data_IF_450761613039
#
_entry.id   IF_450761613039
#
_cell.length_a   1.000
_cell.length_b   1.000
_cell.length_c   1.000
_cell.angle_alpha   90.00
_cell.angle_beta   90.00
_cell.angle_gamma   90.00
#
_symmetry.space_group_name_H-M   'P 1'
#
loop_
_entity.id
_entity.type
_entity.pdbx_description
1 polymer ?
#
# COMPACT_ATOMS: atom_id res chain seq x y z
N UNK A 1 98.37 23.43 -1.28
CA UNK A 1 97.07 24.38 -0.72
C UNK A 1 95.87 24.48 -1.70
N UNK A 2 96.40 24.59 -3.08
CA UNK A 2 95.15 24.70 -4.13
C UNK A 2 94.28 23.29 -4.22
N UNK A 3 94.93 22.23 -3.92
CA UNK A 3 94.47 20.79 -4.09
C UNK A 3 93.42 20.76 -2.95
N UNK A 4 93.33 21.23 -2.18
CA UNK A 4 92.32 21.17 -0.65
C UNK A 4 91.60 21.84 -0.47
N UNK A 5 91.40 23.02 -1.45
CA UNK A 5 90.27 23.87 -1.05
C UNK A 5 89.80 23.53 -2.46
N UNK A 6 90.10 22.46 -4.08
CA UNK A 6 88.80 22.45 -4.73
C UNK A 6 88.31 20.83 -4.36
N UNK A 7 88.67 20.12 -2.85
CA UNK A 7 88.08 19.16 -3.02
C UNK A 7 86.66 19.08 -1.81
N UNK A 8 87.20 20.55 -0.64
CA UNK A 8 85.97 20.83 0.25
C UNK A 8 85.19 21.68 -1.31
N UNK A 9 85.69 23.07 -1.69
CA UNK A 9 84.34 23.17 -2.89
C UNK A 9 83.51 21.77 -3.07
N UNK A 10 84.30 20.65 -4.25
CA UNK A 10 83.57 19.60 -4.11
C UNK A 10 82.24 18.72 -3.25
N UNK A 11 82.83 18.57 -2.16
CA UNK A 11 82.18 18.03 -1.09
C UNK A 11 80.99 19.10 -0.42
N UNK A 12 81.32 20.76 -0.44
CA UNK A 12 80.12 21.86 -0.35
C UNK A 12 78.91 21.52 -1.19
N UNK A 13 79.60 20.91 -2.49
CA UNK A 13 78.55 21.18 -3.88
C UNK A 13 78.00 20.16 -3.71
N UNK A 14 78.11 18.61 -3.28
CA UNK A 14 77.68 18.06 -3.01
C UNK A 14 76.65 17.74 -2.06
N UNK A 15 77.00 18.46 -0.82
CA UNK A 15 76.24 18.26 0.43
C UNK A 15 74.98 19.27 0.01
N UNK A 16 74.99 20.50 -1.07
CA UNK A 16 74.29 21.73 -1.98
C UNK A 16 72.76 21.09 -2.35
N UNK A 17 73.70 20.18 -3.22
CA UNK A 17 73.24 19.15 -4.39
C UNK A 17 72.29 18.03 -3.60
N UNK A 18 72.33 17.64 -2.49
CA UNK A 18 72.03 16.81 -2.12
C UNK A 18 70.59 17.45 -0.76
N UNK A 19 70.83 18.66 -0.85
CA UNK A 19 69.75 19.39 0.10
C UNK A 19 69.04 19.57 -0.67
N UNK A 20 68.79 20.23 -1.81
CA UNK A 20 68.23 20.74 -2.89
C UNK A 20 67.28 19.55 -2.96
N UNK A 21 67.68 18.61 -3.61
CA UNK A 21 67.31 16.92 -4.49
C UNK A 21 66.36 16.58 -3.09
N UNK A 22 66.49 16.85 -1.74
CA UNK A 22 66.05 16.42 -0.90
C UNK A 22 64.58 16.42 -0.64
N UNK A 23 64.08 17.78 -0.92
CA UNK A 23 62.90 18.62 -0.84
C UNK A 23 62.05 18.30 -2.03
N UNK A 24 62.95 18.19 -3.24
CA UNK A 24 61.94 17.82 -4.73
C UNK A 24 61.97 16.03 -4.83
N UNK A 25 62.85 15.65 -3.81
CA UNK A 25 62.21 14.13 -3.92
C UNK A 25 61.70 13.81 -2.67
N UNK A 26 60.84 14.44 -1.86
CA UNK A 26 60.10 14.20 -0.83
C UNK A 26 58.47 14.57 -1.45
N UNK A 27 58.69 15.67 -2.49
CA UNK A 27 57.67 16.19 -3.41
C UNK A 27 57.22 15.00 -3.92
N UNK A 28 58.01 14.28 -4.97
CA UNK A 28 57.54 13.64 -5.50
C UNK A 28 57.04 12.20 -5.08
N UNK A 29 57.97 11.99 -3.65
CA UNK A 29 57.32 10.71 -2.60
C UNK A 29 55.87 10.23 -2.03
N UNK A 30 55.25 12.00 -1.63
CA UNK A 30 54.53 12.40 -1.17
C UNK A 30 53.60 12.43 -2.25
N UNK A 31 53.17 12.71 -3.11
CA UNK A 31 52.73 12.76 -4.37
C UNK A 31 52.26 11.35 -4.61
N UNK A 32 53.06 10.70 -5.11
CA UNK A 32 53.04 9.31 -5.54
C UNK A 32 52.45 8.42 -4.42
N UNK A 33 52.81 8.63 -2.95
CA UNK A 33 52.02 7.84 -2.31
C UNK A 33 50.26 8.27 -1.80
N UNK A 34 50.50 9.68 -2.08
CA UNK A 34 48.51 10.28 -1.95
C UNK A 34 48.00 9.35 -3.03
N UNK A 35 48.21 9.15 -4.59
CA UNK A 35 48.12 8.55 -5.86
C UNK A 35 48.14 7.27 -5.81
N UNK A 36 49.04 6.59 -4.68
CA UNK A 36 48.44 5.45 -4.36
C UNK A 36 47.64 4.84 -3.32
N UNK A 37 47.60 5.78 -2.33
CA UNK A 37 46.92 6.03 -1.23
C UNK A 37 44.93 6.02 -1.39
N UNK A 38 45.17 7.01 -2.34
CA UNK A 38 43.72 7.53 -2.82
C UNK A 38 43.05 6.30 -3.87
N UNK A 39 43.75 5.22 -4.43
CA UNK A 39 43.71 4.47 -5.40
C UNK A 39 43.07 3.56 -4.63
N UNK A 40 44.03 3.00 -3.67
CA UNK A 40 43.47 2.02 -2.75
C UNK A 40 41.71 1.97 -1.33
N UNK A 41 41.95 3.67 -1.45
CA UNK A 41 40.66 3.74 -0.78
C UNK A 41 39.35 3.63 -1.94
N UNK A 42 39.41 4.51 -3.11
CA UNK A 42 38.99 4.23 -4.00
C UNK A 42 38.28 2.69 -4.55
N UNK A 43 39.13 1.94 -4.32
CA UNK A 43 38.93 0.66 -4.55
C UNK A 43 38.41 -0.07 -3.23
N UNK A 44 38.31 0.04 -2.29
CA UNK A 44 38.05 -0.38 -1.15
C UNK A 44 36.61 0.14 -0.57
N UNK A 45 36.02 1.62 -0.79
CA UNK A 45 35.13 1.90 -1.12
C UNK A 45 34.18 1.44 -1.75
N UNK A 46 34.76 1.00 -3.24
CA UNK A 46 34.07 0.21 -4.28
C UNK A 46 33.22 -1.06 -3.75
N UNK A 47 34.54 -1.65 -3.38
CA UNK A 47 34.25 -3.04 -3.07
C UNK A 47 33.17 -3.05 -2.02
N UNK A 48 33.56 -2.22 -0.89
CA UNK A 48 32.85 -1.77 0.42
C UNK A 48 31.07 -1.74 0.05
N UNK A 49 30.65 -0.69 -1.08
CA UNK A 49 29.89 -0.50 -1.81
C UNK A 49 28.72 -1.44 -2.05
N UNK A 50 29.71 -2.10 -3.11
CA UNK A 50 29.28 -3.30 -4.08
C UNK A 50 29.30 -4.58 -3.25
N UNK A 51 29.75 -4.41 -1.95
CA UNK A 51 29.17 -5.81 -1.05
C UNK A 51 28.08 -5.32 -0.17
N UNK A 52 28.00 -3.98 0.54
CA UNK A 52 26.64 -3.60 0.94
C UNK A 52 25.22 -3.66 0.44
N UNK A 53 25.61 -3.38 -1.30
CA UNK A 53 24.29 -3.31 -1.88
C UNK A 53 24.30 -5.14 -2.34
N UNK A 54 25.03 -6.15 -2.39
CA UNK A 54 24.99 -7.37 -2.69
C UNK A 54 23.79 -7.52 -1.20
N UNK A 55 24.69 -7.27 0.26
CA UNK A 55 23.74 -7.70 1.33
C UNK A 55 22.64 -7.68 1.36
N UNK A 56 22.21 -6.34 0.71
CA UNK A 56 20.88 -5.46 0.85
C UNK A 56 20.10 -6.13 0.14
N UNK A 57 20.28 -6.07 -1.25
CA UNK A 57 19.32 -7.01 -2.44
C UNK A 57 19.35 -8.66 -2.02
N UNK A 58 20.44 -9.19 -1.09
CA UNK A 58 19.90 -11.05 -0.59
C UNK A 58 18.91 -10.55 1.07
N UNK A 59 18.97 -10.15 1.71
CA UNK A 59 18.18 -9.45 2.57
C UNK A 59 16.53 -9.11 2.07
N UNK A 60 16.46 -8.05 1.19
CA UNK A 60 15.33 -7.79 0.54
C UNK A 60 14.58 -9.40 -0.08
N UNK A 61 15.33 -9.89 -0.88
CA UNK A 61 15.35 -11.36 -1.71
C UNK A 61 14.65 -12.24 -0.67
N UNK A 62 15.52 -12.36 0.46
CA UNK A 62 14.73 -13.16 1.25
C UNK A 62 13.91 -12.74 2.29
N UNK A 63 13.59 -11.64 2.52
CA UNK A 63 11.70 -10.77 3.35
C UNK A 63 10.75 -10.83 2.20
N UNK A 64 10.85 -10.91 0.93
CA UNK A 64 10.10 -10.78 0.10
C UNK A 64 9.51 -12.16 -0.40
N UNK A 65 10.81 -13.55 -0.10
CA UNK A 65 10.18 -14.56 -0.36
C UNK A 65 9.39 -15.20 1.35
N UNK A 66 9.99 -14.56 2.33
CA UNK A 66 8.72 -15.11 3.29
C UNK A 66 7.73 -14.56 3.41
N UNK A 67 7.74 -13.37 3.12
CA UNK A 67 6.61 -12.44 2.47
C UNK A 67 5.39 -13.40 1.37
N UNK A 68 6.06 -13.77 0.69
CA UNK A 68 5.47 -14.48 -0.64
C UNK A 68 5.30 -15.92 0.35
N UNK A 69 5.84 -16.45 0.79
CA UNK A 69 5.40 -17.95 1.83
C UNK A 69 4.05 -17.88 2.53
N UNK A 70 4.06 -16.60 3.35
CA UNK A 70 2.87 -16.06 4.18
C UNK A 70 1.67 -15.91 3.42
N UNK A 71 1.92 -15.08 2.82
CA UNK A 71 0.72 -14.90 1.34
C UNK A 71 0.04 -16.29 0.71
N UNK A 72 0.95 -17.01 0.00
CA UNK A 72 0.65 -17.93 -0.23
C UNK A 72 0.18 -19.45 0.92
N UNK A 73 0.53 -18.78 2.30
CA UNK A 73 -0.11 -19.86 3.11
C UNK A 73 -1.38 -19.61 3.21
N UNK A 74 -2.12 -18.31 3.74
CA UNK A 74 -3.14 -17.60 3.85
C UNK A 74 -4.17 -17.78 2.47
N UNK A 75 -3.78 -17.45 1.29
CA UNK A 75 -4.32 -17.98 0.34
C UNK A 75 -4.80 -19.45 0.21
N UNK A 76 -3.94 -20.31 0.61
CA UNK A 76 -4.62 -21.63 0.44
C UNK A 76 -5.12 -22.44 1.71
N UNK A 77 -5.31 -21.38 2.99
CA UNK A 77 -6.24 -21.21 4.19
C UNK A 77 -7.61 -20.45 3.97
N UNK A 78 -7.41 -19.61 2.67
CA UNK A 78 -8.92 -19.18 2.18
C UNK A 78 -9.53 -19.87 1.49
N UNK A 79 -8.63 -20.55 0.58
CA UNK A 79 -9.09 -21.92 -0.76
C UNK A 79 -9.85 -22.56 0.20
N UNK A 80 -9.31 -23.41 1.34
CA UNK A 80 -9.72 -24.02 1.71
C UNK A 80 -10.64 -23.76 2.65
N UNK A 81 -11.35 -22.63 3.46
CA UNK A 81 -12.27 -22.53 4.28
C UNK A 81 -13.14 -21.86 3.07
N UNK A 82 -13.50 -21.14 1.87
CA UNK A 82 -13.64 -21.07 0.78
C UNK A 82 -14.71 -22.40 0.13
N UNK A 83 -13.38 -23.59 0.15
CA UNK A 83 -14.49 -24.57 -0.22
C UNK A 83 -14.93 -25.50 1.14
N UNK A 84 -14.60 -25.57 2.13
CA UNK A 84 -15.80 -25.50 3.01
C UNK A 84 -17.30 -25.24 3.05
N UNK A 85 -17.14 -23.58 3.05
CA UNK A 85 -18.35 -22.71 3.01
C UNK A 85 -18.86 -23.03 1.63
N UNK A 86 -18.75 -23.43 0.33
CA UNK A 86 -19.17 -23.66 -0.51
C UNK A 86 -19.56 -25.33 -0.29
N UNK A 87 -18.87 -26.28 0.80
CA UNK A 87 -19.54 -27.50 0.81
C UNK A 87 -20.73 -27.41 2.15
N UNK A 88 -21.02 -26.52 2.72
CA UNK A 88 -21.77 -26.55 3.71
C UNK A 88 -22.97 -25.60 2.95
N UNK A 89 -22.67 -24.72 1.97
CA UNK A 89 -23.86 -24.16 1.53
C UNK A 89 -24.27 -24.72 0.39
N UNK A 90 -23.74 -25.74 -0.10
CA UNK A 90 -24.56 -27.06 -0.84
C UNK A 90 -25.58 -27.41 -0.53
N UNK A 91 -24.91 -28.41 1.31
CA UNK A 91 -25.64 -28.93 1.82
C UNK A 91 -27.31 -28.35 2.03
N UNK A 92 -27.07 -26.66 2.22
CA UNK A 92 -28.48 -26.13 2.34
C UNK A 92 -29.21 -26.04 1.33
N UNK A 93 -29.00 -25.98 0.40
CA UNK A 93 -29.79 -25.94 -0.81
C UNK A 93 -29.10 -24.85 -1.73
N UNK A 94 -28.61 -23.93 -1.09
CA UNK A 94 -27.75 -22.44 -1.95
C UNK A 94 -26.39 -22.92 -2.67
N UNK A 95 -26.92 -22.87 -3.76
CA UNK A 95 -25.57 -22.82 -5.03
C UNK A 95 -25.09 -21.28 -5.12
N UNK A 96 -25.15 -20.44 -4.00
CA UNK A 96 -24.38 -19.02 -4.35
C UNK A 96 -22.56 -19.12 -3.89
N UNK A 97 -22.57 -18.66 -5.38
CA UNK A 97 -20.84 -18.71 -5.68
C UNK A 97 -20.58 -17.25 -5.38
N UNK A 98 -20.05 -16.36 -4.38
CA UNK A 98 -19.78 -14.59 -5.23
C UNK A 98 -18.78 -14.65 -6.35
N UNK A 99 -19.37 -13.67 -7.21
CA UNK A 99 -18.78 -13.43 -8.56
C UNK A 99 -18.53 -12.02 -8.54
N UNK A 100 -16.97 -12.11 -8.53
CA UNK A 100 -16.64 -10.43 -8.74
C UNK A 100 -15.98 -10.32 -10.17
N UNK A 101 -15.70 -9.02 -10.72
CA UNK A 101 -15.29 -8.49 -12.30
C UNK A 101 -14.03 -7.46 -11.81
N UNK A 102 -13.05 -7.58 -12.50
CA UNK A 102 -12.29 -6.29 -12.60
C UNK A 102 -12.73 -5.66 -13.53
N UNK A 103 -12.18 -4.53 -13.37
CA UNK A 103 -12.83 -2.88 -13.79
C UNK A 103 -12.26 -2.01 -14.12
N UNK A 104 -11.70 -1.21 -15.15
CA UNK A 104 -10.87 -0.48 -15.17
C UNK A 104 -11.69 1.32 -14.97
N UNK A 105 -10.87 1.77 -14.09
CA UNK A 105 -11.19 3.47 -13.90
C UNK A 105 -11.21 3.97 -15.33
N UNK A 106 -11.97 4.83 -15.55
CA UNK A 106 -11.57 5.68 -16.91
C UNK A 106 -11.11 7.06 -16.49
N UNK A 107 -12.21 8.05 -16.00
CA UNK A 107 -12.18 9.00 -15.29
C UNK A 107 -12.99 10.00 -14.39
N UNK A 108 -12.85 10.30 -13.57
CA UNK A 108 -14.06 11.44 -12.60
C UNK A 108 -14.66 11.44 -13.81
N UNK A 109 -15.79 11.70 -12.94
CA UNK A 109 -17.17 12.03 -13.50
C UNK A 109 -17.65 13.47 -13.46
N UNK A 110 -16.64 14.39 -12.17
CA UNK A 110 -16.60 15.84 -12.66
C UNK A 110 -15.45 16.47 -12.02
N UNK A 111 -14.84 17.59 -12.35
CA UNK A 111 -13.32 18.29 -11.97
C UNK A 111 -13.68 18.83 -10.58
N UNK A 112 -12.64 18.14 -9.45
CA UNK A 112 -12.62 18.69 -8.06
C UNK A 112 -13.84 17.39 -7.09
N UNK A 113 -14.33 16.67 -8.08
CA UNK A 113 -14.92 15.33 -6.91
C UNK A 113 -14.45 14.05 -7.41
N UNK A 114 -13.63 13.70 -6.40
CA UNK A 114 -12.82 12.14 -6.72
C UNK A 114 -13.68 11.28 -6.03
N UNK A 115 -14.73 11.66 -5.65
CA UNK A 115 -15.82 10.48 -5.27
C UNK A 115 -16.39 9.65 -5.89
N UNK A 116 -16.35 10.05 -7.30
CA UNK A 116 -17.59 9.76 -8.64
C UNK A 116 -16.33 9.53 -9.41
N UNK A 117 -16.35 7.91 -9.97
CA UNK A 117 -15.57 7.38 -11.37
C UNK A 117 -16.15 6.94 -12.35
N UNK A 118 -15.92 7.43 -13.65
CA UNK A 118 -16.71 6.42 -14.82
C UNK A 118 -15.96 5.24 -14.59
N UNK A 119 -16.54 3.89 -14.97
CA UNK A 119 -16.02 2.34 -15.13
C UNK A 119 -16.07 2.00 -16.50
N UNK A 120 -14.93 1.07 -17.01
CA UNK A 120 -15.42 0.40 -18.28
C UNK A 120 -15.78 -1.07 -17.68
N UNK A 121 -17.11 -1.37 -17.43
CA UNK A 121 -17.97 -2.52 -16.82
C UNK A 121 -18.49 -3.00 -18.20
N UNK A 122 -18.19 -4.01 -18.76
CA UNK A 122 -18.98 -4.62 -19.97
C UNK A 122 -20.15 -5.29 -19.91
N UNK A 123 -20.52 -5.93 -18.59
CA UNK A 123 -21.79 -6.57 -18.48
C UNK A 123 -22.39 -5.77 -17.40
N UNK A 124 -22.38 -4.61 -17.32
CA UNK A 124 -23.04 -3.33 -16.67
C UNK A 124 -24.82 -3.64 -16.78
N UNK A 125 -25.68 -3.84 -16.31
CA UNK A 125 -26.72 -3.66 -16.00
C UNK A 125 -27.58 -3.01 -15.56
N UNK A 126 -28.26 -1.94 -16.27
CA UNK A 126 -28.50 -0.45 -15.57
C UNK A 126 -29.73 -0.65 -14.85
N UNK A 127 -30.35 -1.85 -14.28
CA UNK A 127 -31.73 -2.21 -13.10
C UNK A 127 -30.93 -2.15 -11.84
N UNK A 128 -29.69 -2.78 -12.01
CA UNK A 128 -29.00 -3.04 -10.49
C UNK A 128 -27.51 -2.07 -10.10
N UNK A 129 -27.47 -2.78 -8.91
CA UNK A 129 -26.61 -1.88 -8.04
C UNK A 129 -25.35 -2.69 -7.45
N UNK A 130 -24.33 -2.44 -7.76
CA UNK A 130 -23.15 -3.16 -7.66
C UNK A 130 -22.78 -2.61 -6.74
N UNK A 131 -22.14 -3.97 -5.56
CA UNK A 131 -21.05 -3.44 -5.06
C UNK A 131 -19.49 -3.33 -5.65
N UNK A 132 -18.72 -2.64 -5.33
CA UNK A 132 -17.62 -2.15 -5.65
C UNK A 132 -16.63 -2.53 -4.33
N UNK A 133 -15.46 -2.64 -4.57
CA UNK A 133 -14.29 -3.75 -3.89
C UNK A 133 -12.79 -2.78 -4.36
N UNK A 134 -12.35 -2.74 -3.24
CA UNK A 134 -10.90 -1.94 -3.38
C UNK A 134 -9.65 -2.81 -2.43
N UNK A 135 -9.14 -3.96 -2.98
CA UNK A 135 -7.83 -4.48 -2.02
C UNK A 135 -8.71 -5.77 -1.22
N UNK A 136 -10.13 -6.49 -1.74
CA UNK A 136 -10.76 -7.05 -0.50
C UNK A 136 -11.25 -6.42 0.03
N UNK A 137 -11.79 -5.14 0.19
CA UNK A 137 -12.47 -4.33 1.16
C UNK A 137 -14.03 -3.35 0.45
N UNK A 138 -14.61 -2.92 1.21
CA UNK A 138 -15.48 -1.78 0.52
C UNK A 138 -14.73 -0.45 -0.25
N UNK A 139 -15.37 0.13 -1.36
CA UNK A 139 -14.43 1.09 -2.26
C UNK A 139 -16.11 1.86 -2.34
N UNK A 140 -16.93 1.19 -2.10
CA UNK A 140 -18.31 2.00 -2.58
C UNK A 140 -19.65 1.46 -3.25
N UNK A 141 -19.96 1.87 -4.31
CA UNK A 141 -21.18 1.20 -5.05
C UNK A 141 -21.38 1.32 -6.65
N UNK A 142 -21.69 0.37 -7.53
CA UNK A 142 -21.96 0.76 -8.93
C UNK A 142 -23.60 1.48 -9.39
N UNK A 143 -23.50 2.54 -9.64
CA UNK A 143 -24.92 3.02 -10.23
C UNK A 143 -25.17 3.45 -11.54
N UNK A 144 -26.17 3.22 -12.04
CA UNK A 144 -26.61 3.58 -13.56
C UNK A 144 -26.83 4.96 -13.42
N UNK A 145 -25.88 5.67 -14.07
CA UNK A 145 -25.96 7.19 -14.40
C UNK A 145 -26.04 7.42 -16.21
N UNK A 146 -26.97 7.75 -16.65
CA UNK A 146 -27.44 8.22 -18.02
C UNK A 146 -26.89 6.69 -19.01
N UNK A 147 -27.30 5.44 -18.49
CA UNK A 147 -27.00 4.07 -19.04
C UNK A 147 -25.44 3.74 -19.01
N UNK A 148 -25.09 4.37 -18.13
CA UNK A 148 -23.59 4.39 -18.16
C UNK A 148 -22.96 3.96 -16.28
N UNK A 149 -21.91 2.81 -16.42
CA UNK A 149 -21.77 2.76 -14.96
C UNK A 149 -20.75 3.50 -14.08
N UNK A 150 -21.52 4.20 -13.67
CA UNK A 150 -20.55 5.24 -12.17
C UNK A 150 -20.31 4.30 -10.96
N UNK A 151 -19.20 4.45 -10.70
CA UNK A 151 -18.84 4.13 -8.98
C UNK A 151 -18.92 5.37 -8.35
N UNK A 152 -19.50 5.43 -7.28
CA UNK A 152 -19.70 5.99 -6.31
C UNK A 152 -18.80 5.93 -4.92
N UNK A 153 -18.18 6.14 -4.72
CA UNK A 153 -17.16 5.76 -4.04
C UNK A 153 -17.93 6.04 -2.36
N UNK A 154 -17.46 5.45 -1.12
CA UNK A 154 -17.80 4.64 -0.17
C UNK A 154 -18.45 6.05 0.80
N UNK A 155 -17.15 7.40 0.42
CA UNK A 155 -17.49 8.66 1.25
C UNK A 155 -18.07 9.61 0.70
N UNK A 156 -19.22 9.44 -0.74
CA UNK A 156 -20.08 9.91 -1.35
C UNK A 156 -21.71 9.43 -0.71
N UNK A 157 -22.59 10.81 -1.06
CA UNK A 157 -23.63 10.73 -0.24
C UNK A 157 -24.77 9.94 -0.85
N UNK A 158 -24.30 9.60 -1.92
CA UNK A 158 -25.37 8.48 -2.55
C UNK A 158 -24.30 7.08 -2.38
N UNK A 159 -23.65 6.78 -1.69
CA UNK A 159 -23.32 5.20 -0.98
C UNK A 159 -23.63 4.92 -0.64
N UNK A 160 -24.79 4.05 -0.21
CA UNK A 160 -25.61 3.44 0.60
C UNK A 160 -25.42 1.89 0.80
N UNK A 161 -25.27 1.02 1.65
CA UNK A 161 -25.54 -0.16 1.60
C UNK A 161 -25.48 -1.20 2.98
N UNK A 162 -26.41 -1.74 3.29
CA UNK A 162 -26.53 -2.42 4.61
C UNK A 162 -25.40 -3.30 5.26
N UNK A 163 -24.99 -3.15 6.44
CA UNK A 163 -23.64 -3.21 7.07
C UNK A 163 -24.31 -4.42 8.47
N UNK A 164 -23.01 -4.74 8.98
CA UNK A 164 -23.21 -5.10 10.43
C UNK A 164 -22.04 -4.75 11.43
N UNK A 165 -22.31 -4.40 12.35
CA UNK A 165 -21.17 -3.83 13.72
C UNK A 165 -20.78 -4.75 14.65
N UNK A 166 -19.85 -5.02 14.58
CA UNK A 166 -18.94 -6.21 15.90
C UNK A 166 -19.39 -6.96 15.47
N UNK A 167 -19.25 -7.46 16.37
CA UNK A 167 -19.46 -9.52 16.64
C UNK A 167 -21.00 -9.69 17.26
N UNK A 168 -22.00 -8.81 17.92
CA UNK A 168 -23.05 -8.83 17.68
C UNK A 168 -23.77 -8.81 16.43
N UNK A 169 -23.25 -8.35 15.71
CA UNK A 169 -23.77 -8.13 14.05
C UNK A 169 -24.87 -7.32 14.02
N UNK A 170 -24.64 -6.21 15.21
CA UNK A 170 -25.50 -4.87 15.17
C UNK A 170 -26.24 -4.22 13.63
N UNK A 171 -27.30 -4.32 13.15
CA UNK A 171 -27.62 -3.79 12.19
C UNK A 171 -27.76 -2.56 11.60
N UNK A 172 -27.00 -2.42 10.69
CA UNK A 172 -26.88 -0.51 10.22
C UNK A 172 -26.79 -0.47 8.84
N UNK A 173 -27.42 0.80 8.08
CA UNK A 173 -26.96 1.73 7.39
C UNK A 173 -26.11 1.99 6.73
N UNK A 174 -24.59 1.96 5.68
CA UNK A 174 -23.38 2.79 6.21
C UNK A 174 -23.90 4.05 5.00
N UNK A 175 -23.49 4.88 5.05
CA UNK A 175 -23.66 5.87 3.87
C UNK A 175 -22.81 7.13 4.17
N UNK A 176 -22.10 7.47 3.28
CA UNK A 176 -21.10 8.60 2.76
C UNK A 176 -21.35 9.89 3.05
N UNK A 177 -20.68 10.77 4.31
CA UNK A 177 -21.01 12.16 4.75
C UNK A 177 -20.24 13.56 3.88
N UNK A 178 -19.61 12.51 2.75
CA UNK A 178 -18.52 13.60 2.13
C UNK A 178 -17.37 13.42 2.83
N UNK A 179 -16.79 13.04 3.69
CA UNK A 179 -15.59 12.27 4.27
C UNK A 179 -14.98 11.49 5.15
N UNK A 180 -15.94 10.69 6.02
CA UNK A 180 -16.58 9.35 6.59
C UNK A 180 -17.26 8.52 5.89
N UNK A 181 -17.59 7.54 6.29
CA UNK A 181 -18.76 6.35 6.53
C UNK A 181 -19.48 6.66 7.58
N UNK A 182 -20.91 6.91 7.81
CA UNK A 182 -21.55 7.26 8.64
C UNK A 182 -22.62 6.19 8.85
N UNK A 183 -22.59 5.03 9.81
CA UNK A 183 -23.36 4.14 10.17
C UNK A 183 -24.77 4.30 11.09
N UNK A 184 -25.97 4.48 10.17
CA UNK A 184 -27.10 5.12 10.86
C UNK A 184 -27.91 4.00 10.58
N UNK A 185 -29.14 4.47 11.85
CA UNK A 185 -30.43 3.79 12.48
C UNK A 185 -29.95 2.41 12.93
N UNK A 186 -29.32 2.72 13.75
CA UNK A 186 -28.59 1.67 15.48
C UNK A 186 -29.79 1.98 16.30
N UNK A 187 -30.17 0.88 16.54
CA UNK A 187 -31.01 0.87 17.45
C UNK A 187 -30.66 1.46 18.59
N UNK A 188 -31.13 2.38 20.05
CA UNK A 188 -30.72 2.75 21.01
C UNK A 188 -30.26 2.04 22.42
N UNK A 189 -31.18 0.48 22.15
CA UNK A 189 -30.50 -0.92 23.01
C UNK A 189 -29.75 -1.50 23.01
N UNK A 190 -29.00 -1.24 21.57
CA UNK A 190 -27.87 -1.82 20.98
C UNK A 190 -26.85 -1.02 21.53
N UNK A 191 -25.55 -1.87 21.67
CA UNK A 191 -24.26 -1.02 22.46
C UNK A 191 -23.07 -1.01 21.37
N UNK A 192 -23.00 -0.51 20.12
CA UNK A 192 -21.78 -0.62 19.24
C UNK A 192 -20.53 0.40 20.27
N UNK A 193 -19.33 -0.31 19.96
CA UNK A 193 -18.33 0.39 20.77
C UNK A 193 -17.47 1.46 19.52
N UNK A 194 -16.95 2.10 20.31
CA UNK A 194 -15.61 2.76 19.22
C UNK A 194 -14.43 1.41 19.41
N UNK A 195 -14.01 1.29 17.86
CA UNK A 195 -13.06 0.40 17.83
C UNK A 195 -13.61 -1.06 17.20
N UNK A 196 -15.64 -1.14 17.38
CA UNK A 196 -15.56 -2.40 16.64
C UNK A 196 -15.23 -2.30 14.72
N UNK A 197 -15.18 -3.69 14.48
CA UNK A 197 -15.00 -3.65 13.13
C UNK A 197 -16.63 -3.49 12.49
N UNK A 198 -17.00 -3.14 11.15
CA UNK A 198 -18.00 -3.08 10.46
C UNK A 198 -17.86 -3.42 9.15
N UNK A 199 -18.86 -4.66 8.82
CA UNK A 199 -18.31 -5.66 7.62
C UNK A 199 -20.40 -5.62 6.93
N UNK A 200 -19.74 -6.01 5.54
CA UNK A 200 -21.27 -5.75 4.82
C UNK A 200 -22.00 -7.01 5.52
N UNK A 201 -23.55 -6.62 5.33
CA UNK A 201 -24.17 -7.61 5.51
C UNK A 201 -25.16 -8.74 4.57
N UNK A 202 -24.72 -8.33 3.67
CA UNK A 202 -25.28 -9.08 2.42
C UNK A 202 -27.07 -9.09 2.12
N UNK A 203 -27.67 -8.12 3.30
CA UNK A 203 -29.07 -8.08 3.18
C UNK A 203 -29.58 -7.53 1.56
N UNK A 204 -28.58 -6.43 1.59
CA UNK A 204 -29.52 -5.86 0.55
C UNK A 204 -29.25 -6.20 -1.38
N UNK A 205 -28.58 -7.34 -1.26
CA UNK A 205 -28.37 -7.78 -2.09
C UNK A 205 -26.53 -7.46 -3.35
N UNK A 206 -26.35 -6.40 -2.31
CA UNK A 206 -25.24 -4.99 -2.98
C UNK A 206 -24.12 -5.84 -3.38
N UNK A 207 -23.79 -6.27 -1.66
CA UNK A 207 -22.72 -6.81 -1.20
C UNK A 207 -23.22 -8.39 -0.98
N UNK A 208 -22.31 -9.27 -0.92
CA UNK A 208 -22.18 -10.64 -0.09
C UNK A 208 -21.89 -10.29 1.16
N UNK A 209 -22.48 -11.00 2.18
CA UNK A 209 -21.89 -10.91 3.90
C UNK A 209 -20.62 -10.95 3.96
N UNK A 210 -20.05 -10.25 5.52
CA UNK A 210 -18.47 -9.89 5.80
C UNK A 210 -17.16 -9.65 5.22
N UNK A 211 -17.81 -8.82 4.17
CA UNK A 211 -16.73 -8.29 3.54
C UNK A 211 -15.95 -6.78 4.44
N UNK A 212 -15.16 -6.42 5.09
CA UNK A 212 -14.30 -5.38 5.81
C UNK A 212 -15.10 -3.68 5.13
N UNK A 213 -15.72 -3.15 5.62
CA UNK A 213 -16.34 -1.76 5.56
C UNK A 213 -15.00 -0.58 6.48
N UNK A 214 -15.07 -0.81 7.22
CA UNK A 214 -13.84 0.02 8.21
C UNK A 214 -14.25 -0.09 9.62
N UNK A 215 -13.78 0.87 10.82
CA UNK A 215 -13.77 1.01 12.22
C UNK A 215 -14.53 1.68 12.45
N UNK A 216 -15.71 1.35 13.57
CA UNK A 216 -16.13 2.57 14.37
C UNK A 216 -14.77 3.30 14.87
N UNK A 217 -15.23 5.12 15.02
CA UNK A 217 -14.28 6.14 15.77
C UNK A 217 -14.58 6.73 16.03
N UNK A 218 -16.26 7.11 16.19
CA UNK A 218 -17.09 7.83 17.06
C UNK A 218 -18.39 7.49 17.07
N UNK A 219 -19.45 7.88 18.02
CA UNK A 219 -20.70 7.03 18.64
C UNK A 219 -21.18 8.77 18.81
N UNK A 220 -22.35 8.73 17.90
CA UNK A 220 -23.25 9.75 17.57
C UNK A 220 -24.52 9.32 18.10
N UNK A 221 -25.01 9.92 19.43
CA UNK A 221 -26.51 9.90 19.84
C UNK A 221 -27.51 10.55 19.55
N UNK A 222 -28.62 10.18 18.51
CA UNK A 222 -29.44 11.25 18.24
C UNK A 222 -30.90 10.87 18.87
N UNK A 223 -31.41 11.67 18.71
CA UNK A 223 -32.92 11.44 19.50
C UNK A 223 -33.86 10.27 19.26
N UNK A 224 -33.54 9.87 18.03
CA UNK A 224 -34.39 8.33 18.22
C UNK A 224 -33.73 6.61 17.54
N UNK A 225 -32.14 7.50 17.20
CA UNK A 225 -31.12 6.40 16.62
C UNK A 225 -30.02 7.05 17.25
N UNK A 226 -28.78 6.16 16.60
CA UNK A 226 -27.78 6.37 17.35
C UNK A 226 -26.98 5.96 15.59
N UNK A 227 -26.16 6.80 15.35
CA UNK A 227 -25.02 6.44 14.61
C UNK A 227 -23.65 6.57 14.95
N UNK A 228 -23.07 5.69 14.33
CA UNK A 228 -21.73 5.51 14.21
C UNK A 228 -20.41 5.77 13.39
N UNK A 229 -19.96 6.52 13.13
CA UNK A 229 -19.00 7.31 12.42
C UNK A 229 -17.74 6.35 12.12
N UNK A 230 -17.39 5.59 10.87
CA UNK A 230 -16.97 4.73 10.25
C UNK A 230 -15.73 5.58 9.98
N UNK A 231 -14.56 5.12 10.06
CA UNK A 231 -13.24 5.20 9.50
C UNK A 231 -13.05 4.09 8.16
N UNK A 232 -13.32 4.25 6.70
CA UNK A 232 -13.02 3.22 5.83
C UNK A 232 -11.58 2.45 6.09
N UNK A 233 -11.41 1.36 5.95
CA UNK A 233 -11.09 -0.23 5.74
C UNK A 233 -10.06 0.22 4.19
N UNK A 234 -10.86 0.78 3.72
CA UNK A 234 -10.09 0.92 1.95
C UNK A 234 -9.67 2.52 2.20
N UNK A 235 -8.05 3.17 1.55
CA UNK A 235 -8.19 4.47 1.30
C UNK A 235 -7.73 4.23 -0.29
N UNK A 236 -9.10 4.83 -1.23
CA UNK A 236 -9.20 4.75 -2.49
C UNK A 236 -9.17 6.20 -2.69
N UNK A 237 -7.70 6.82 -3.56
CA UNK A 237 -7.21 7.93 -3.41
C UNK A 237 -7.17 7.93 -5.61
N UNK A 238 -6.75 7.27 -6.03
CA UNK A 238 -6.71 7.13 -7.44
C UNK A 238 -6.48 5.78 -7.90
N UNK A 239 -7.94 5.16 -8.29
CA UNK A 239 -7.99 3.75 -8.64
C UNK A 239 -7.69 3.66 -9.83
N UNK A 240 -6.72 2.54 -10.45
CA UNK A 240 -6.58 2.40 -12.04
C UNK A 240 -7.45 1.18 -11.79
N UNK A 241 -7.90 0.26 -11.26
CA UNK A 241 -8.39 -0.77 -11.38
C UNK A 241 -9.27 -1.15 -10.01
N UNK A 242 -10.49 -1.47 -10.04
CA UNK A 242 -11.35 -2.12 -8.86
C UNK A 242 -12.04 -3.36 -9.72
N UNK A 243 -12.81 -4.01 -8.21
CA UNK A 243 -13.46 -4.85 -8.78
C UNK A 243 -15.17 -4.91 -8.08
N UNK A 244 -15.72 -5.21 -9.38
CA UNK A 244 -17.00 -5.27 -8.98
C UNK A 244 -17.91 -6.83 -8.83
N UNK A 245 -18.48 -6.57 -7.86
CA UNK A 245 -19.63 -7.75 -7.12
C UNK A 245 -20.64 -8.09 -8.33
N UNK A 246 -20.75 -9.25 -8.93
CA UNK A 246 -21.45 -9.63 -9.89
C UNK A 246 -22.39 -9.67 -9.87
N UNK A 247 -22.57 -11.25 -8.64
CA UNK A 247 -23.53 -12.16 -7.84
C UNK A 247 -23.00 -11.88 -6.54
N UNK A 248 -24.06 -10.80 -5.66
CA UNK A 248 -24.06 -10.92 -4.48
C UNK A 248 -25.15 -11.44 -3.73
#
# INVERSE_FOLDING_TARGET
MKSKLKFFLVIGYIVLISFYASDSLKKYFIDATNLVVGQIYSIASFVKDSFDEHFAQVRLIKELKEQNEKLQEKAALSEAFSYELSQVMRDINSSFVPESRKVRALSYAQIGDHSKIWLDFKEFDSNKIYGLLSDGKTAGIVINQNDRPLAVLQNDQKSMFAVYIGEEKIPGIAKGNGKNIEVKYIAKWLTPQVGDEVYTSGLDGIFFGGIAVGKVVELIDETIYMTAVVEPAADVKVPSYLYVITKG
#
